data_IF_825231613480
#
_entry.id   IF_825231613480
#
_cell.length_a   1.000
_cell.length_b   1.000
_cell.length_c   1.000
_cell.angle_alpha   90.00
_cell.angle_beta   90.00
_cell.angle_gamma   90.00
#
_symmetry.space_group_name_H-M   'P 1'
#
loop_
_entity.id
_entity.type
_entity.pdbx_description
1 polymer ?
#
# COMPACT_ATOMS: atom_id res chain seq x y z
N UNK A 1 -113.64 -119.52 -113.49
CA UNK A 1 -114.34 -119.05 -112.89
C UNK A 1 -114.07 -118.21 -111.82
N UNK A 2 -112.73 -118.46 -110.87
CA UNK A 2 -112.08 -118.52 -109.96
C UNK A 2 -111.28 -116.38 -110.36
N UNK A 3 -110.57 -116.19 -111.30
CA UNK A 3 -110.56 -114.54 -111.79
C UNK A 3 -111.52 -113.50 -111.61
N UNK A 4 -112.65 -114.07 -112.26
CA UNK A 4 -113.83 -113.23 -112.52
C UNK A 4 -114.06 -112.58 -110.76
N UNK A 5 -113.93 -113.14 -110.01
CA UNK A 5 -114.26 -113.33 -108.05
C UNK A 5 -113.30 -112.46 -107.38
N UNK A 6 -112.05 -112.61 -107.71
CA UNK A 6 -111.02 -111.92 -107.54
C UNK A 6 -110.93 -110.44 -107.73
N UNK A 7 -111.32 -109.97 -109.01
CA UNK A 7 -111.32 -108.91 -109.42
C UNK A 7 -111.99 -107.75 -108.96
N UNK A 8 -113.53 -108.32 -108.84
CA UNK A 8 -114.66 -107.49 -107.67
C UNK A 8 -114.31 -107.15 -106.41
N UNK A 9 -113.51 -108.37 -105.98
CA UNK A 9 -113.10 -108.48 -104.22
C UNK A 9 -112.07 -107.29 -104.36
N UNK A 10 -110.67 -107.13 -105.13
CA UNK A 10 -110.15 -105.88 -104.93
C UNK A 10 -110.67 -104.18 -105.43
N UNK A 11 -111.30 -104.45 -106.79
CA UNK A 11 -112.10 -103.42 -107.30
C UNK A 11 -112.91 -102.55 -105.99
N UNK A 12 -113.70 -103.58 -105.00
CA UNK A 12 -114.06 -103.49 -103.84
C UNK A 12 -113.63 -102.62 -102.27
N UNK A 13 -112.43 -103.34 -102.31
CA UNK A 13 -111.47 -103.09 -101.54
C UNK A 13 -110.61 -101.44 -101.59
N UNK A 14 -110.51 -101.11 -103.22
CA UNK A 14 -110.01 -99.30 -103.48
C UNK A 14 -110.87 -99.33 -103.13
N UNK A 15 -112.57 -98.95 -104.10
CA UNK A 15 -113.61 -98.25 -103.46
C UNK A 15 -114.02 -97.96 -102.22
N UNK A 16 -113.40 -98.85 -101.24
CA UNK A 16 -113.71 -98.87 -100.05
C UNK A 16 -112.57 -97.82 -99.01
N UNK A 17 -111.75 -97.79 -99.39
CA UNK A 17 -110.61 -96.88 -99.46
C UNK A 17 -111.07 -95.28 -98.86
N UNK A 18 -110.77 -95.12 -97.98
CA UNK A 18 -111.34 -93.21 -97.55
C UNK A 18 -109.52 -92.44 -97.93
N UNK A 19 -109.27 -91.58 -98.23
CA UNK A 19 -108.31 -90.47 -98.48
C UNK A 19 -107.65 -90.78 -96.81
N UNK A 20 -108.19 -90.59 -95.48
CA UNK A 20 -108.40 -91.20 -94.03
C UNK A 20 -107.25 -92.28 -94.12
N UNK A 21 -107.71 -92.97 -94.54
CA UNK A 21 -106.90 -94.70 -94.74
C UNK A 21 -106.00 -94.43 -95.29
N UNK A 22 -105.12 -93.48 -95.99
CA UNK A 22 -103.93 -93.42 -97.03
C UNK A 22 -103.47 -92.31 -96.45
N UNK A 23 -103.39 -91.80 -94.82
CA UNK A 23 -102.85 -90.30 -94.46
C UNK A 23 -103.25 -89.54 -95.39
N UNK A 24 -104.08 -89.19 -96.34
CA UNK A 24 -104.01 -88.00 -97.10
C UNK A 24 -105.07 -87.43 -96.64
N UNK A 25 -105.33 -86.05 -96.68
CA UNK A 25 -106.08 -85.18 -96.56
C UNK A 25 -107.06 -85.45 -98.22
N UNK A 26 -108.32 -85.50 -97.86
CA UNK A 26 -109.75 -85.26 -98.90
C UNK A 26 -109.42 -84.46 -99.80
N UNK A 27 -109.55 -84.41 -100.98
CA UNK A 27 -109.48 -83.18 -101.69
C UNK A 27 -110.59 -81.76 -101.44
N UNK A 28 -109.73 -80.71 -100.95
CA UNK A 28 -110.68 -79.61 -100.77
C UNK A 28 -110.58 -79.68 -98.65
N UNK A 29 -110.25 -80.69 -97.92
CA UNK A 29 -110.02 -80.91 -97.05
C UNK A 29 -108.73 -80.19 -96.25
N UNK A 30 -108.77 -79.17 -95.36
CA UNK A 30 -107.66 -78.84 -94.90
C UNK A 30 -107.31 -79.27 -93.49
N UNK A 31 -106.08 -79.36 -92.81
CA UNK A 31 -105.37 -79.63 -91.57
C UNK A 31 -106.11 -79.13 -90.82
N UNK A 32 -106.53 -79.44 -89.36
CA UNK A 32 -107.52 -78.50 -88.56
C UNK A 32 -106.80 -77.00 -87.86
N UNK A 33 -105.65 -76.92 -88.00
CA UNK A 33 -105.14 -76.13 -87.95
C UNK A 33 -104.84 -74.56 -89.10
N UNK A 34 -105.40 -75.13 -90.28
CA UNK A 34 -104.66 -74.60 -91.25
C UNK A 34 -105.88 -72.78 -91.34
N UNK A 35 -106.87 -72.67 -90.64
CA UNK A 35 -106.94 -71.64 -90.47
C UNK A 35 -106.93 -70.66 -89.70
N UNK A 36 -105.81 -71.25 -88.40
CA UNK A 36 -105.30 -70.08 -87.85
C UNK A 36 -103.76 -69.16 -89.10
N UNK A 37 -103.47 -70.44 -90.03
CA UNK A 37 -102.60 -69.69 -91.45
C UNK A 37 -103.24 -68.87 -92.14
N UNK A 38 -104.74 -69.48 -92.56
CA UNK A 38 -105.43 -68.64 -93.32
C UNK A 38 -105.25 -67.18 -93.73
N UNK A 39 -104.85 -66.88 -95.13
CA UNK A 39 -104.87 -65.18 -94.83
C UNK A 39 -103.96 -64.61 -94.58
N UNK A 40 -103.13 -64.82 -93.90
CA UNK A 40 -101.71 -64.26 -93.18
C UNK A 40 -100.69 -64.70 -94.12
N UNK A 41 -99.69 -63.93 -94.32
CA UNK A 41 -98.59 -63.99 -94.74
C UNK A 41 -97.88 -64.38 -93.70
N UNK A 42 -96.31 -64.92 -94.11
CA UNK A 42 -94.97 -65.30 -93.36
C UNK A 42 -95.10 -64.43 -91.89
N UNK A 43 -94.91 -62.93 -92.22
CA UNK A 43 -94.34 -62.23 -91.63
C UNK A 43 -95.54 -61.68 -90.88
N UNK A 44 -97.16 -61.78 -90.53
CA UNK A 44 -98.18 -61.45 -89.68
C UNK A 44 -98.12 -62.95 -88.69
N UNK A 45 -97.82 -64.25 -89.25
CA UNK A 45 -97.75 -65.39 -88.39
C UNK A 45 -96.25 -65.18 -87.44
N UNK A 46 -95.18 -64.91 -87.99
CA UNK A 46 -94.02 -64.95 -87.15
C UNK A 46 -94.35 -63.34 -85.99
N UNK A 47 -95.06 -61.94 -86.27
CA UNK A 47 -95.17 -61.21 -85.84
C UNK A 47 -96.47 -61.78 -84.43
N UNK A 48 -97.40 -62.33 -84.55
CA UNK A 48 -98.15 -63.04 -83.39
C UNK A 48 -97.42 -64.12 -83.02
N UNK A 49 -96.69 -65.00 -83.63
CA UNK A 49 -95.66 -66.18 -82.26
C UNK A 49 -95.16 -65.14 -81.79
N UNK A 50 -94.58 -63.41 -82.12
CA UNK A 50 -93.58 -63.16 -81.06
C UNK A 50 -94.23 -62.26 -80.34
N UNK A 51 -95.60 -61.98 -80.15
CA UNK A 51 -96.06 -60.59 -79.53
C UNK A 51 -95.99 -60.68 -78.03
N UNK A 52 -95.52 -61.65 -77.67
CA UNK A 52 -95.63 -61.78 -75.87
C UNK A 52 -94.30 -62.26 -75.60
N UNK A 53 -93.20 -62.04 -76.68
CA UNK A 53 -91.61 -62.18 -76.45
C UNK A 53 -90.91 -61.01 -76.11
N UNK A 54 -89.78 -60.85 -75.03
CA UNK A 54 -89.73 -59.32 -75.27
C UNK A 54 -88.32 -59.71 -76.32
N UNK A 55 -88.72 -58.17 -76.67
CA UNK A 55 -88.01 -57.66 -77.84
C UNK A 55 -86.57 -57.82 -77.67
N UNK A 56 -85.54 -58.00 -78.20
CA UNK A 56 -83.78 -58.24 -77.98
C UNK A 56 -83.47 -56.60 -77.84
N UNK A 57 -84.06 -55.79 -78.48
CA UNK A 57 -83.40 -54.53 -78.54
C UNK A 57 -83.95 -53.71 -76.80
N UNK A 58 -84.54 -54.31 -75.96
CA UNK A 58 -84.40 -53.63 -74.31
C UNK A 58 -83.39 -54.12 -74.12
N UNK A 59 -82.49 -53.13 -73.29
CA UNK A 59 -81.54 -53.40 -72.57
C UNK A 59 -81.57 -53.67 -70.72
N UNK A 60 -80.78 -54.12 -70.04
CA UNK A 60 -80.55 -53.66 -68.68
C UNK A 60 -79.26 -53.39 -68.90
N UNK A 61 -79.37 -52.14 -68.04
CA UNK A 61 -78.26 -51.39 -67.50
C UNK A 61 -77.39 -51.50 -68.95
N UNK A 62 -78.14 -51.10 -70.00
CA UNK A 62 -77.31 -50.95 -71.22
C UNK A 62 -76.56 -52.42 -72.13
N UNK A 63 -76.93 -53.13 -71.64
CA UNK A 63 -76.46 -54.73 -72.29
C UNK A 63 -77.54 -55.10 -72.47
N UNK A 64 -77.51 -55.37 -74.06
CA UNK A 64 -78.81 -55.80 -75.03
C UNK A 64 -79.07 -57.35 -74.52
N UNK A 65 -80.77 -57.78 -74.43
CA UNK A 65 -80.96 -58.71 -74.22
C UNK A 65 -81.06 -59.90 -75.45
N UNK A 66 -79.76 -60.19 -75.74
CA UNK A 66 -79.06 -60.92 -77.23
C UNK A 66 -78.75 -62.45 -76.70
N UNK A 67 -78.20 -62.83 -75.52
CA UNK A 67 -77.90 -63.96 -74.63
C UNK A 67 -77.74 -63.82 -73.16
N UNK A 68 -77.39 -64.50 -72.42
CA UNK A 68 -77.02 -64.14 -71.03
C UNK A 68 -76.17 -62.82 -70.79
N UNK A 69 -76.79 -62.00 -69.68
CA UNK A 69 -76.49 -60.84 -69.52
C UNK A 69 -75.74 -60.78 -67.87
N UNK A 70 -74.32 -60.83 -67.72
CA UNK A 70 -73.37 -60.46 -66.49
C UNK A 70 -73.49 -59.31 -66.32
N UNK A 71 -73.75 -58.78 -65.14
CA UNK A 71 -73.38 -57.45 -64.70
C UNK A 71 -72.41 -57.53 -63.62
N UNK A 72 -71.46 -56.22 -63.30
CA UNK A 72 -70.62 -56.05 -62.88
C UNK A 72 -70.69 -55.14 -61.89
N UNK A 73 -69.88 -54.68 -60.48
CA UNK A 73 -70.40 -53.59 -59.56
C UNK A 73 -70.47 -52.22 -60.96
N UNK A 74 -69.55 -52.03 -61.47
CA UNK A 74 -69.32 -50.96 -62.14
C UNK A 74 -70.28 -50.94 -63.24
N UNK A 75 -71.60 -51.38 -63.62
CA UNK A 75 -72.70 -51.99 -64.00
C UNK A 75 -73.66 -51.22 -63.22
N UNK A 76 -73.91 -51.04 -61.66
CA UNK A 76 -74.83 -50.74 -61.40
C UNK A 76 -74.21 -48.99 -60.18
N UNK A 77 -73.26 -48.95 -60.15
CA UNK A 77 -72.93 -47.83 -59.59
C UNK A 77 -72.25 -48.58 -57.78
N UNK A 78 -71.88 -49.45 -57.94
CA UNK A 78 -71.47 -50.13 -56.67
C UNK A 78 -69.87 -49.85 -56.56
N UNK A 79 -69.60 -50.48 -55.59
CA UNK A 79 -68.08 -50.70 -55.54
C UNK A 79 -67.76 -52.16 -55.28
N UNK A 80 -66.54 -52.04 -56.03
CA UNK A 80 -65.98 -53.38 -55.99
C UNK A 80 -65.86 -54.60 -54.83
N UNK A 81 -65.58 -55.92 -54.20
CA UNK A 81 -65.52 -56.34 -52.97
C UNK A 81 -64.32 -55.92 -52.37
N UNK A 82 -63.45 -55.22 -53.39
CA UNK A 82 -62.11 -54.94 -53.09
C UNK A 82 -61.76 -53.61 -52.68
N UNK A 83 -62.86 -53.06 -52.37
CA UNK A 83 -62.83 -52.00 -51.76
C UNK A 83 -62.18 -51.52 -50.49
N UNK A 84 -61.49 -51.11 -50.17
CA UNK A 84 -60.80 -50.37 -48.49
C UNK A 84 -61.37 -49.02 -48.23
N UNK A 85 -61.69 -48.80 -46.74
CA UNK A 85 -61.25 -47.24 -46.53
C UNK A 85 -59.90 -47.26 -45.34
N UNK A 86 -59.50 -46.38 -45.43
CA UNK A 86 -58.43 -45.87 -44.59
C UNK A 86 -59.75 -45.48 -42.95
N UNK A 87 -59.89 -45.98 -42.91
CA UNK A 87 -60.44 -45.40 -41.29
C UNK A 87 -59.76 -46.14 -39.64
N UNK A 88 -60.12 -45.15 -38.99
CA UNK A 88 -59.46 -45.99 -37.42
C UNK A 88 -61.23 -46.15 -36.85
N UNK A 89 -61.04 -47.66 -36.57
CA UNK A 89 -62.33 -48.18 -35.97
C UNK A 89 -62.68 -47.11 -34.67
N UNK A 90 -64.23 -47.06 -34.20
CA UNK A 90 -64.63 -46.65 -33.52
C UNK A 90 -64.19 -46.79 -31.76
N UNK A 91 -63.74 -48.53 -31.81
CA UNK A 91 -63.31 -48.88 -30.25
C UNK A 91 -61.83 -49.16 -30.28
N UNK A 92 -61.00 -47.82 -31.93
CA UNK A 92 -59.81 -48.12 -31.30
C UNK A 92 -59.27 -46.50 -30.52
N UNK A 93 -60.63 -45.41 -30.44
CA UNK A 93 -60.14 -44.12 -30.50
C UNK A 93 -60.64 -44.09 -29.11
N UNK A 94 -58.91 -43.29 -28.55
CA UNK A 94 -59.42 -42.73 -26.90
C UNK A 94 -59.29 -43.94 -26.29
N UNK A 95 -59.18 -45.06 -26.63
CA UNK A 95 -59.23 -46.81 -25.85
C UNK A 95 -57.45 -46.95 -25.38
N UNK A 96 -57.55 -48.26 -24.48
CA UNK A 96 -55.91 -48.39 -24.42
C UNK A 96 -55.27 -49.38 -25.82
N UNK A 97 -54.27 -49.50 -26.15
CA UNK A 97 -53.66 -50.25 -26.87
C UNK A 97 -54.67 -49.32 -28.30
N UNK A 98 -54.68 -48.43 -28.34
CA UNK A 98 -55.84 -47.72 -29.51
C UNK A 98 -54.71 -46.30 -30.06
N UNK A 99 -55.59 -45.32 -30.57
CA UNK A 99 -55.19 -44.15 -31.26
C UNK A 99 -55.72 -43.11 -30.12
N UNK A 100 -55.03 -41.93 -29.61
CA UNK A 100 -55.20 -40.57 -29.13
C UNK A 100 -56.63 -39.88 -29.97
N UNK A 101 -57.28 -39.50 -29.80
CA UNK A 101 -58.21 -38.80 -30.14
C UNK A 101 -57.98 -37.00 -30.02
N UNK A 102 -58.67 -36.24 -30.69
CA UNK A 102 -58.59 -34.69 -30.43
C UNK A 102 -60.15 -34.40 -30.20
N UNK A 103 -59.73 -33.60 -29.06
CA UNK A 103 -60.63 -32.49 -28.69
C UNK A 103 -61.42 -31.45 -30.13
N UNK A 104 -62.38 -30.86 -29.26
CA UNK A 104 -62.79 -29.82 -30.43
C UNK A 104 -61.65 -28.72 -31.18
N UNK A 105 -60.67 -28.67 -30.07
CA UNK A 105 -59.77 -27.93 -30.43
C UNK A 105 -58.71 -28.27 -30.99
N UNK A 106 -58.30 -29.39 -31.25
CA UNK A 106 -57.89 -30.38 -32.21
C UNK A 106 -56.48 -30.60 -31.60
N UNK A 107 -56.27 -30.71 -30.28
CA UNK A 107 -55.68 -30.93 -28.80
C UNK A 107 -55.79 -32.85 -28.43
N UNK A 108 -55.05 -33.23 -27.40
CA UNK A 108 -55.31 -34.68 -26.99
C UNK A 108 -56.05 -34.23 -25.71
N UNK A 109 -56.90 -34.96 -25.68
CA UNK A 109 -57.89 -34.41 -24.27
C UNK A 109 -56.25 -35.26 -22.91
N UNK A 110 -56.91 -33.98 -21.91
CA UNK A 110 -56.05 -34.30 -21.11
C UNK A 110 -55.95 -35.75 -20.24
N UNK A 111 -57.06 -36.52 -20.56
CA UNK A 111 -57.25 -37.66 -19.64
C UNK A 111 -56.48 -38.81 -20.72
N UNK A 112 -55.84 -38.82 -21.71
CA UNK A 112 -54.92 -39.39 -22.39
C UNK A 112 -53.95 -39.26 -22.41
N UNK A 113 -53.50 -38.44 -21.25
CA UNK A 113 -51.98 -38.33 -21.06
C UNK A 113 -51.69 -38.07 -19.40
N UNK A 114 -50.59 -39.10 -19.31
CA UNK A 114 -50.31 -38.89 -18.02
C UNK A 114 -50.48 -37.66 -17.22
N UNK A 115 -50.19 -38.13 -15.69
CA UNK A 115 -50.73 -37.25 -14.42
C UNK A 115 -49.62 -35.99 -14.15
N UNK A 116 -48.40 -35.89 -14.92
CA UNK A 116 -47.22 -35.18 -15.29
C UNK A 116 -47.06 -34.30 -16.49
N UNK A 117 -47.92 -33.86 -16.86
CA UNK A 117 -48.17 -32.42 -17.97
C UNK A 117 -47.85 -31.62 -17.28
N UNK A 118 -46.71 -30.85 -17.16
CA UNK A 118 -46.82 -29.57 -16.51
C UNK A 118 -47.52 -28.62 -17.90
N UNK A 119 -48.16 -27.76 -17.68
CA UNK A 119 -49.29 -27.36 -18.49
C UNK A 119 -48.51 -25.65 -18.54
N UNK A 120 -48.43 -24.89 -17.65
CA UNK A 120 -48.11 -23.51 -17.45
C UNK A 120 -47.04 -23.66 -16.23
N UNK A 121 -45.98 -22.20 -16.82
CA UNK A 121 -45.45 -21.49 -15.87
C UNK A 121 -45.48 -19.98 -15.34
N UNK A 122 -45.61 -19.81 -13.93
CA UNK A 122 -46.29 -18.09 -13.49
C UNK A 122 -45.34 -18.05 -12.72
N UNK A 123 -44.93 -16.61 -13.14
CA UNK A 123 -43.49 -16.26 -12.57
C UNK A 123 -43.93 -15.42 -11.31
N UNK A 124 -44.12 -15.13 -10.20
CA UNK A 124 -44.45 -14.44 -8.89
C UNK A 124 -43.43 -13.63 -8.64
N UNK A 125 -44.06 -13.15 -7.33
CA UNK A 125 -42.93 -12.08 -6.63
C UNK A 125 -43.61 -12.55 -5.35
N UNK A 126 -44.47 -13.14 -4.73
CA UNK A 126 -44.25 -13.29 -3.37
C UNK A 126 -45.41 -14.83 -3.29
N UNK A 127 -45.44 -15.33 -1.89
CA UNK A 127 -46.13 -16.73 -0.98
C UNK A 127 -47.39 -16.17 -1.95
N UNK A 128 -48.07 -15.06 -1.26
CA UNK A 128 -49.56 -14.60 -1.54
C UNK A 128 -50.02 -14.58 -3.09
N UNK A 129 -49.30 -14.32 -3.57
CA UNK A 129 -49.45 -14.60 -5.40
C UNK A 129 -49.06 -15.69 -5.75
N UNK A 130 -48.60 -16.66 -5.30
CA UNK A 130 -48.27 -18.22 -5.99
C UNK A 130 -49.50 -18.87 -4.84
N UNK A 131 -50.31 -18.57 -4.20
CA UNK A 131 -51.25 -19.07 -3.65
C UNK A 131 -52.81 -18.82 -4.12
N UNK A 132 -52.40 -17.55 -4.71
CA UNK A 132 -53.57 -16.90 -5.51
C UNK A 132 -53.84 -17.30 -6.70
N UNK A 133 -52.48 -18.14 -7.20
CA UNK A 133 -52.97 -19.04 -8.50
C UNK A 133 -53.86 -19.47 -8.99
N UNK A 134 -54.49 -19.60 -10.54
CA UNK A 134 -55.42 -20.58 -10.51
C UNK A 134 -54.98 -21.57 -11.48
N UNK A 135 -54.11 -22.67 -10.59
CA UNK A 135 -53.35 -23.02 -11.39
C UNK A 135 -53.43 -24.23 -10.62
N UNK A 136 -53.11 -25.85 -11.73
CA UNK A 136 -53.13 -27.14 -11.97
C UNK A 136 -52.36 -28.28 -11.39
N UNK A 137 -52.20 -29.45 -11.04
CA UNK A 137 -51.68 -30.22 -10.80
C UNK A 137 -50.48 -30.39 -11.97
N UNK A 138 -49.46 -30.22 -11.30
CA UNK A 138 -48.22 -30.23 -12.52
C UNK A 138 -47.74 -28.94 -12.41
N UNK A 139 -48.42 -27.78 -12.86
CA UNK A 139 -48.38 -26.53 -12.80
C UNK A 139 -47.03 -25.74 -11.99
N UNK A 140 -46.01 -24.93 -12.66
CA UNK A 140 -44.96 -24.37 -11.96
C UNK A 140 -45.16 -23.11 -11.10
N UNK A 141 -44.91 -22.49 -10.27
CA UNK A 141 -44.35 -21.19 -9.48
C UNK A 141 -43.16 -21.08 -9.88
N UNK A 142 -42.81 -19.63 -10.46
CA UNK A 142 -41.23 -19.11 -10.10
C UNK A 142 -41.29 -18.39 -9.41
N UNK A 143 -41.06 -18.29 -7.66
CA UNK A 143 -40.85 -17.45 -6.60
C UNK A 143 -39.82 -16.51 -7.02
N UNK A 144 -39.40 -14.92 -7.63
CA UNK A 144 -38.40 -14.26 -7.72
C UNK A 144 -37.75 -13.60 -6.69
N UNK A 145 -38.79 -13.66 -5.01
CA UNK A 145 -38.70 -13.10 -4.00
C UNK A 145 -37.39 -14.04 -3.22
N UNK A 146 -37.96 -15.66 -3.38
CA UNK A 146 -36.85 -16.48 -3.57
C UNK A 146 -36.09 -17.26 -4.19
N UNK A 147 -36.26 -16.50 -5.47
CA UNK A 147 -35.11 -17.47 -6.29
C UNK A 147 -35.28 -18.77 -6.34
N UNK A 148 -36.81 -19.04 -6.21
CA UNK A 148 -36.85 -20.50 -6.17
C UNK A 148 -38.16 -21.01 -6.92
N UNK A 149 -37.96 -22.12 -7.78
CA UNK A 149 -39.26 -22.83 -8.52
C UNK A 149 -39.76 -23.62 -7.74
N UNK A 150 -41.25 -23.74 -7.76
CA UNK A 150 -41.81 -24.89 -6.91
C UNK A 150 -43.09 -25.44 -7.99
N UNK A 151 -43.58 -26.73 -7.69
CA UNK A 151 -44.21 -27.38 -8.33
C UNK A 151 -45.46 -27.58 -7.80
N UNK A 152 -47.10 -27.12 -7.94
CA UNK A 152 -48.60 -27.28 -7.66
C UNK A 152 -48.29 -29.46 -7.78
N UNK A 153 -48.24 -29.81 -6.56
CA UNK A 153 -48.31 -31.67 -6.56
C UNK A 153 -49.73 -32.54 -6.23
N UNK A 154 -50.60 -31.13 -5.59
CA UNK A 154 -51.78 -31.66 -5.12
C UNK A 154 -52.78 -30.32 -5.03
N UNK A 155 -54.52 -30.51 -5.64
CA UNK A 155 -55.37 -29.30 -5.06
C UNK A 155 -55.75 -29.19 -3.63
N UNK A 156 -55.97 -27.97 -3.59
CA UNK A 156 -56.14 -27.06 -4.67
C UNK A 156 -54.47 -25.81 -4.28
N UNK A 157 -54.20 -25.21 -5.04
CA UNK A 157 -53.30 -24.02 -5.45
C UNK A 157 -53.53 -23.11 -4.29
N UNK A 158 -53.97 -23.06 -3.10
CA UNK A 158 -54.13 -22.07 -2.47
C UNK A 158 -53.33 -22.29 -1.23
N UNK A 159 -53.43 -23.93 -1.05
CA UNK A 159 -52.49 -24.43 0.35
C UNK A 159 -50.81 -24.55 -0.32
N UNK A 160 -50.55 -23.69 0.68
CA UNK A 160 -48.71 -24.30 0.72
C UNK A 160 -48.14 -25.49 0.71
N UNK A 161 -48.56 -26.27 1.38
CA UNK A 161 -48.43 -27.91 1.17
C UNK A 161 -47.87 -28.41 -0.23
N UNK A 162 -49.55 -28.29 -0.49
CA UNK A 162 -49.50 -28.64 -1.95
C UNK A 162 -48.23 -28.35 -3.11
N UNK A 163 -47.74 -27.06 -2.90
CA UNK A 163 -46.51 -27.35 -3.50
C UNK A 163 -45.11 -27.87 -3.29
N UNK A 164 -44.43 -28.50 -4.14
CA UNK A 164 -43.02 -29.11 -3.77
C UNK A 164 -42.39 -27.88 -4.46
N UNK A 165 -40.89 -27.77 -3.45
CA UNK A 165 -39.90 -26.81 -4.11
C UNK A 165 -39.20 -27.72 -4.89
N UNK A 166 -39.11 -27.47 -6.00
CA UNK A 166 -37.96 -28.05 -6.58
C UNK A 166 -36.20 -27.26 -6.06
N UNK A 167 -35.52 -28.72 -5.67
CA UNK A 167 -34.23 -28.08 -5.48
C UNK A 167 -33.67 -27.88 -6.14
N UNK A 168 -33.13 -26.84 -6.77
CA UNK A 168 -31.97 -26.28 -7.38
C UNK A 168 -30.62 -26.61 -6.35
N UNK A 169 -29.10 -26.97 -6.97
CA UNK A 169 -28.15 -26.69 -6.38
C UNK A 169 -27.88 -25.78 -5.48
N UNK A 170 -27.60 -25.52 -4.42
CA UNK A 170 -26.84 -24.43 -3.41
C UNK A 170 -25.68 -23.95 -4.06
N UNK A 171 -25.55 -22.96 -4.80
CA UNK A 171 -25.08 -21.88 -5.29
C UNK A 171 -24.27 -21.57 -4.22
N UNK A 172 -23.65 -21.95 -3.51
CA UNK A 172 -22.77 -21.09 -2.10
C UNK A 172 -21.40 -20.18 -2.97
N UNK A 173 -21.28 -20.24 -3.81
CA UNK A 173 -20.44 -19.16 -4.93
C UNK A 173 -21.09 -19.13 -6.05
N UNK A 174 -21.66 -17.97 -6.01
CA UNK A 174 -21.97 -17.77 -7.10
C UNK A 174 -21.03 -16.35 -8.42
N UNK A 175 -19.77 -16.49 -7.99
CA UNK A 175 -18.34 -15.50 -8.07
C UNK A 175 -17.68 -15.48 -6.78
N UNK A 176 -16.18 -15.48 -7.61
CA UNK A 176 -15.29 -15.48 -5.94
C UNK A 176 -13.93 -14.28 -6.94
N UNK A 177 -14.28 -12.69 -6.59
CA UNK A 177 -13.43 -11.27 -7.02
C UNK A 177 -14.18 -11.32 -8.17
N UNK A 178 -15.82 -11.40 -8.56
CA UNK A 178 -16.39 -11.01 -9.88
C UNK A 178 -15.96 -12.59 -10.90
N UNK A 179 -14.97 -13.53 -10.75
CA UNK A 179 -14.77 -14.38 -12.13
C UNK A 179 -15.71 -15.70 -11.37
N UNK A 180 -16.20 -16.68 -12.42
CA UNK A 180 -17.53 -17.53 -12.31
C UNK A 180 -16.61 -18.66 -13.34
N UNK A 181 -17.13 -20.18 -13.14
CA UNK A 181 -16.46 -21.44 -13.72
C UNK A 181 -15.01 -21.65 -13.04
N UNK A 182 -14.00 -22.36 -13.84
CA UNK A 182 -12.83 -22.29 -13.40
C UNK A 182 -11.89 -21.35 -12.67
N UNK A 183 -11.71 -20.96 -11.64
CA UNK A 183 -11.45 -19.51 -11.20
C UNK A 183 -10.03 -20.09 -10.42
N UNK A 184 -9.17 -19.26 -11.45
CA UNK A 184 -7.68 -19.71 -11.06
C UNK A 184 -7.35 -18.14 -10.57
N UNK A 185 -7.24 -17.83 -9.34
CA UNK A 185 -7.01 -16.50 -8.25
C UNK A 185 -5.60 -16.27 -8.30
N UNK A 186 -5.01 -14.48 -9.21
CA UNK A 186 -4.03 -14.21 -8.73
C UNK A 186 -3.80 -13.70 -7.64
N UNK A 187 -2.65 -13.09 -6.56
CA UNK A 187 -2.26 -12.67 -5.57
C UNK A 187 -3.36 -11.27 -5.72
N UNK A 188 -3.40 -10.50 -6.89
CA UNK A 188 -4.22 -9.12 -6.89
C UNK A 188 -5.65 -8.95 -6.61
N UNK A 189 -5.93 -10.60 -6.68
CA UNK A 189 -7.57 -10.82 -6.69
C UNK A 189 -7.92 -10.77 -5.42
N UNK A 190 -6.95 -11.06 -4.16
CA UNK A 190 -7.65 -10.86 -3.13
C UNK A 190 -6.37 -10.14 -2.67
N UNK A 191 -5.92 -9.27 -3.09
CA UNK A 191 -5.18 -7.81 -2.38
C UNK A 191 -3.98 -8.26 -1.61
N UNK A 192 -3.81 -9.59 -2.03
CA UNK A 192 -2.20 -10.45 -2.02
C UNK A 192 -0.90 -9.69 -2.16
N UNK A 193 0.08 -9.85 -1.58
CA UNK A 193 1.45 -9.49 -2.59
C UNK A 193 1.89 -10.84 -2.98
N UNK A 194 2.31 -10.95 -4.45
CA UNK A 194 2.85 -11.64 -5.16
C UNK A 194 3.56 -12.85 -4.14
N UNK A 195 3.49 -14.04 -4.24
CA UNK A 195 4.49 -14.78 -3.78
C UNK A 195 6.11 -14.95 -4.58
N UNK A 196 6.90 -14.63 -3.59
CA UNK A 196 8.53 -14.52 -3.42
C UNK A 196 9.22 -15.11 -2.54
N UNK A 197 10.55 -15.57 -2.62
CA UNK A 197 11.10 -16.26 -1.49
C UNK A 197 12.05 -15.11 -0.88
N UNK A 198 11.17 -14.63 0.75
CA UNK A 198 11.62 -13.60 1.33
C UNK A 198 13.07 -13.60 1.71
N UNK A 199 13.68 -12.61 1.33
CA UNK A 199 15.66 -12.86 1.61
C UNK A 199 15.89 -11.21 1.85
N UNK A 200 15.28 -10.37 1.93
CA UNK A 200 15.49 -9.08 2.46
C UNK A 200 15.00 -8.18 3.18
N UNK A 201 15.24 -7.22 3.87
CA UNK A 201 14.65 -6.58 5.07
C UNK A 201 13.82 -6.37 5.37
N UNK A 202 12.71 -5.84 4.08
CA UNK A 202 11.47 -5.43 4.09
C UNK A 202 10.47 -6.90 4.60
N UNK A 203 11.12 -8.06 4.75
CA UNK A 203 10.52 -9.19 5.88
C UNK A 203 10.91 -10.07 6.82
N UNK A 204 11.86 -9.30 7.45
CA UNK A 204 12.38 -9.23 8.76
C UNK A 204 12.30 -8.20 9.64
N UNK A 205 11.83 -8.99 10.87
CA UNK A 205 11.54 -8.08 11.86
C UNK A 205 11.79 -7.38 12.00
N UNK A 206 12.19 -6.02 12.40
CA UNK A 206 13.11 -4.99 13.21
C UNK A 206 12.51 -5.39 14.72
N UNK A 207 13.79 -6.07 15.14
CA UNK A 207 14.18 -6.56 16.73
C UNK A 207 15.45 -6.82 16.45
N UNK A 208 15.47 -7.36 18.09
CA UNK A 208 16.56 -7.52 19.05
C UNK A 208 17.33 -8.69 19.05
N UNK A 209 16.64 -9.60 18.25
CA UNK A 209 17.15 -11.42 18.50
C UNK A 209 18.33 -11.34 17.14
N UNK A 210 18.91 -12.82 17.30
CA UNK A 210 19.92 -12.85 15.62
C UNK A 210 18.85 -13.33 14.31
N UNK A 211 19.59 -12.34 13.33
CA UNK A 211 18.65 -12.48 12.09
C UNK A 211 17.64 -11.25 11.83
N UNK A 212 17.39 -10.90 12.96
CA UNK A 212 16.53 -9.48 12.70
C UNK A 212 17.54 -8.20 12.25
N UNK A 213 16.73 -7.25 11.57
CA UNK A 213 17.43 -5.86 11.12
C UNK A 213 17.39 -4.53 12.07
N UNK A 214 18.35 -3.95 12.61
CA UNK A 214 18.37 -2.73 13.58
C UNK A 214 17.69 -1.52 13.16
N UNK A 215 17.57 -0.38 13.16
CA UNK A 215 17.05 0.84 13.03
C UNK A 215 18.23 1.47 13.26
N UNK A 216 18.61 2.28 12.55
CA UNK A 216 19.83 3.15 12.30
C UNK A 216 19.96 4.01 13.73
N UNK A 217 18.56 4.19 14.88
CA UNK A 217 18.84 4.74 15.86
C UNK A 217 18.63 3.67 17.01
N UNK A 218 18.63 2.59 16.62
CA UNK A 218 18.60 1.62 17.56
C UNK A 218 19.65 1.18 18.72
N UNK A 219 18.84 1.60 19.99
CA UNK A 219 19.88 1.79 21.39
C UNK A 219 20.89 0.74 21.35
N UNK A 220 20.80 -0.02 20.41
CA UNK A 220 22.12 -1.15 20.95
C UNK A 220 23.18 -1.00 19.68
N UNK A 221 23.19 -0.12 18.97
CA UNK A 221 24.45 0.77 18.34
C UNK A 221 25.22 1.92 19.96
N UNK A 222 25.23 0.49 20.49
CA UNK A 222 26.21 1.21 21.88
C UNK A 222 27.42 1.45 21.18
N UNK A 223 28.22 2.19 21.94
CA UNK A 223 30.08 2.70 21.61
C UNK A 223 30.12 3.11 20.39
N UNK A 224 29.28 3.29 19.73
CA UNK A 224 29.94 4.04 18.36
C UNK A 224 30.41 5.74 18.63
N UNK A 225 31.17 5.84 18.33
CA UNK A 225 31.70 7.38 18.38
C UNK A 225 31.73 8.04 16.73
N UNK A 226 30.72 9.54 16.88
CA UNK A 226 30.39 9.79 15.88
C UNK A 226 31.73 10.50 15.19
N UNK A 227 31.95 10.89 13.86
CA UNK A 227 32.92 10.98 13.39
C UNK A 227 33.20 13.09 13.17
N UNK A 228 32.16 13.67 13.54
CA UNK A 228 31.97 14.94 13.97
C UNK A 228 32.71 15.59 15.65
N UNK A 229 32.68 14.60 16.15
CA UNK A 229 33.47 14.55 17.56
C UNK A 229 34.82 15.06 16.93
N UNK A 230 36.09 15.85 18.02
CA UNK A 230 37.35 16.01 17.43
C UNK A 230 37.84 15.66 18.88
N UNK A 231 39.40 15.46 19.02
CA UNK A 231 40.45 15.12 20.06
C UNK A 231 41.34 16.27 19.71
N UNK A 232 41.42 17.04 20.95
CA UNK A 232 42.27 18.39 20.30
C UNK A 232 42.45 19.37 19.06
N UNK A 233 41.10 19.32 18.86
CA UNK A 233 40.86 20.08 17.00
C UNK A 233 41.08 19.11 16.01
N UNK A 234 40.86 17.93 16.25
CA UNK A 234 41.28 16.78 15.31
C UNK A 234 40.31 16.26 14.62
N UNK A 235 39.40 16.10 13.68
CA UNK A 235 38.75 15.17 13.22
C UNK A 235 38.33 13.54 13.15
N UNK A 236 37.56 12.94 13.97
CA UNK A 236 37.88 11.42 14.04
C UNK A 236 37.71 11.00 12.48
N UNK A 237 37.15 11.98 11.29
CA UNK A 237 36.95 11.23 10.13
C UNK A 237 38.23 10.17 9.53
N UNK A 238 39.53 10.51 10.41
CA UNK A 238 40.74 10.31 9.52
C UNK A 238 41.66 9.67 11.12
N UNK A 239 42.68 9.16 10.73
CA UNK A 239 43.77 8.87 11.61
C UNK A 239 44.10 10.50 12.12
N UNK A 240 44.35 10.11 13.64
CA UNK A 240 44.93 11.54 14.07
C UNK A 240 46.13 11.47 14.79
N UNK A 241 47.21 12.50 14.37
CA UNK A 241 48.52 12.77 15.09
C UNK A 241 48.31 13.73 16.26
N UNK A 242 49.02 14.04 16.83
CA UNK A 242 48.96 14.76 18.23
C UNK A 242 50.40 14.96 18.62
N UNK A 243 50.53 16.14 18.48
CA UNK A 243 52.52 17.03 18.92
C UNK A 243 51.50 17.35 20.59
N UNK A 244 53.06 17.73 20.85
CA UNK A 244 53.20 18.54 22.55
C UNK A 244 51.96 19.86 22.52
N UNK A 245 52.36 20.42 21.23
CA UNK A 245 51.35 21.58 21.62
C UNK A 245 49.77 21.21 21.70
N UNK A 246 49.33 20.33 20.91
CA UNK A 246 48.07 20.01 20.73
C UNK A 246 47.45 20.00 22.48
N UNK A 247 48.71 19.22 23.65
CA UNK A 247 47.89 19.23 24.87
C UNK A 247 48.68 19.95 25.80
N UNK A 248 49.07 21.04 25.28
CA UNK A 248 49.89 21.91 26.07
C UNK A 248 50.98 21.71 27.09
N UNK A 249 52.05 20.68 26.46
CA UNK A 249 53.01 20.24 27.11
C UNK A 249 54.48 20.73 26.13
N UNK A 250 55.34 20.89 27.16
CA UNK A 250 56.58 20.99 26.35
C UNK A 250 56.87 19.97 25.58
N UNK A 251 57.83 20.04 24.84
CA UNK A 251 58.17 18.94 23.46
C UNK A 251 59.14 18.60 24.24
N UNK A 252 59.52 16.88 23.56
CA UNK A 252 60.97 16.17 24.18
C UNK A 252 62.17 17.24 24.00
N UNK A 253 62.55 17.53 25.03
CA UNK A 253 64.21 18.27 25.30
C UNK A 253 63.74 19.87 25.21
N UNK A 254 62.70 20.14 25.61
CA UNK A 254 62.62 21.62 25.98
C UNK A 254 62.61 21.97 27.10
N UNK A 255 63.06 23.21 27.29
CA UNK A 255 63.10 23.57 29.03
C UNK A 255 62.04 24.11 29.32
N UNK A 256 61.50 24.81 30.49
CA UNK A 256 60.04 25.13 31.17
C UNK A 256 61.35 26.59 31.39
N UNK A 257 60.51 27.77 30.76
CA UNK A 257 61.61 28.63 31.06
C UNK A 257 61.30 29.53 32.60
N UNK A 258 61.33 29.07 33.45
CA UNK A 258 61.60 29.25 35.09
C UNK A 258 62.68 28.12 35.09
N UNK A 259 62.92 27.49 34.53
CA UNK A 259 64.38 26.36 35.18
C UNK A 259 65.58 26.70 35.05
N UNK A 260 65.64 28.14 33.97
CA UNK A 260 66.60 28.89 33.57
C UNK A 260 67.05 29.33 35.14
N UNK A 261 66.57 29.69 36.26
CA UNK A 261 67.05 30.08 37.80
C UNK A 261 67.68 29.19 37.96
N UNK A 262 67.31 27.20 37.81
CA UNK A 262 67.69 26.88 38.88
C UNK A 262 68.94 25.87 38.10
N UNK A 263 68.84 25.98 36.61
CA UNK A 263 69.97 25.12 36.31
C UNK A 263 71.45 25.33 36.23
N UNK A 264 72.22 24.30 36.58
CA UNK A 264 73.31 23.78 36.61
C UNK A 264 73.61 24.75 38.11
N UNK A 265 72.64 24.77 39.18
CA UNK A 265 73.21 25.04 40.47
C UNK A 265 72.44 24.30 41.75
N UNK A 266 73.43 23.51 42.60
CA UNK A 266 73.29 22.80 43.56
C UNK A 266 72.26 23.62 44.52
N UNK A 267 71.81 22.23 45.26
CA UNK A 267 70.83 22.84 46.62
C UNK A 267 71.40 23.77 47.39
N UNK A 268 72.46 23.44 47.20
CA UNK A 268 73.34 24.08 48.59
C UNK A 268 73.52 25.83 48.19
N UNK A 269 74.27 25.85 46.67
CA UNK A 269 74.39 27.08 46.21
C UNK A 269 72.84 28.01 46.03
N UNK A 270 71.77 27.25 45.55
CA UNK A 270 70.91 28.50 45.67
C UNK A 270 70.53 28.78 47.04
N UNK A 271 70.38 28.27 48.36
CA UNK A 271 70.54 28.60 50.00
C UNK A 271 71.00 29.43 50.15
N UNK A 272 72.55 29.42 49.58
CA UNK A 272 73.92 29.94 49.99
C UNK A 272 73.28 31.27 49.12
N UNK A 273 73.14 31.62 47.94
CA UNK A 273 72.87 33.14 47.18
C UNK A 273 72.10 33.70 48.27
N UNK A 274 70.70 32.98 48.34
CA UNK A 274 69.26 33.50 48.71
C UNK A 274 69.90 34.27 50.66
N UNK A 275 71.17 33.60 50.82
CA UNK A 275 71.65 34.04 52.21
C UNK A 275 72.87 35.16 52.26
N UNK A 276 73.12 35.90 51.21
CA UNK A 276 74.49 36.22 50.78
C UNK A 276 74.71 37.56 51.29
N UNK A 277 73.17 38.43 51.95
CA UNK A 277 73.14 39.52 52.67
C UNK A 277 72.65 39.68 54.06
N UNK A 278 72.91 38.34 54.86
CA UNK A 278 72.09 38.80 56.06
C UNK A 278 73.11 38.57 56.97
N UNK A 279 73.43 39.00 58.36
CA UNK A 279 74.66 39.25 58.83
C UNK A 279 74.01 37.63 59.98
N UNK A 280 75.40 37.02 59.85
CA UNK A 280 74.76 36.11 61.19
C UNK A 280 74.60 36.52 62.27
N UNK A 281 73.39 35.66 63.13
CA UNK A 281 72.90 36.14 64.03
C UNK A 281 74.02 36.22 65.54
N UNK A 282 74.54 37.07 66.25
CA UNK A 282 75.09 37.32 67.06
C UNK A 282 76.30 37.93 67.03
N UNK A 283 76.70 38.57 65.81
CA UNK A 283 78.15 39.55 65.78
C UNK A 283 77.79 40.86 66.55
N UNK A 284 78.88 41.17 67.51
CA UNK A 284 78.70 42.48 68.59
C UNK A 284 80.28 43.11 67.40
N UNK A 285 80.36 44.54 67.43
CA UNK A 285 81.38 45.29 66.63
C UNK A 285 81.83 45.86 68.08
N UNK A 286 83.68 45.88 67.98
CA UNK A 286 83.95 46.49 68.86
C UNK A 286 83.97 48.00 68.72
N UNK A 287 84.97 48.72 70.37
CA UNK A 287 84.66 50.17 70.79
C UNK A 287 85.16 50.71 69.49
N UNK A 288 86.29 50.14 68.42
CA UNK A 288 87.23 50.68 67.65
C UNK A 288 86.48 50.99 66.15
N UNK A 289 85.90 49.99 65.55
CA UNK A 289 84.87 49.75 65.34
C UNK A 289 83.72 51.08 64.64
N UNK A 290 83.50 51.06 65.99
CA UNK A 290 82.16 52.22 66.91
C UNK A 290 82.93 53.55 65.96
N UNK A 291 84.11 53.98 66.99
CA UNK A 291 84.77 55.21 67.39
C UNK A 291 85.32 55.57 65.82
N UNK A 292 85.78 54.99 65.12
CA UNK A 292 85.77 55.24 63.22
C UNK A 292 84.84 55.18 62.62
N UNK A 293 83.53 54.77 63.20
CA UNK A 293 82.73 55.10 61.79
C UNK A 293 81.29 56.80 62.38
N UNK A 294 82.18 57.30 63.73
CA UNK A 294 81.69 58.31 64.41
C UNK A 294 82.38 59.43 65.15
N UNK A 295 82.61 60.37 64.81
CA UNK A 295 83.49 61.63 65.27
C UNK A 295 83.12 62.53 66.84
N UNK A 296 83.78 62.54 67.86
CA UNK A 296 83.55 63.02 69.08
C UNK A 296 84.01 64.31 69.66
N UNK A 297 82.71 65.05 70.47
CA UNK A 297 82.90 66.00 70.62
C UNK A 297 84.29 67.30 71.42
N UNK A 298 84.83 66.22 72.42
CA UNK A 298 86.01 66.35 73.16
C UNK A 298 87.37 66.82 72.19
N UNK A 299 87.29 66.64 71.11
CA UNK A 299 88.48 67.24 70.03
C UNK A 299 88.59 68.67 69.37
N UNK A 300 87.35 69.18 69.30
CA UNK A 300 87.19 70.46 68.50
C UNK A 300 87.70 71.40 69.62
N UNK A 301 87.30 71.29 70.89
CA UNK A 301 87.38 72.23 71.57
C UNK A 301 88.93 73.34 72.28
N UNK A 302 90.00 72.13 72.06
CA UNK A 302 91.26 72.23 72.43
C UNK A 302 91.64 73.02 71.69
N UNK A 303 91.85 73.26 70.06
CA UNK A 303 92.88 73.38 69.30
C UNK A 303 92.33 75.09 69.10
N UNK A 304 91.19 75.96 69.54
CA UNK A 304 91.08 76.74 69.74
C UNK A 304 91.93 77.87 70.36
N UNK A 305 92.35 77.21 71.65
CA UNK A 305 92.39 78.14 72.97
C UNK A 305 93.96 78.67 72.92
N UNK A 306 94.79 77.68 72.40
CA UNK A 306 96.10 77.79 72.27
C UNK A 306 97.10 78.87 71.56
N UNK A 307 95.88 79.54 70.64
CA UNK A 307 96.39 80.00 69.88
C UNK A 307 96.63 81.96 70.00
N UNK A 308 95.68 82.25 71.07
CA UNK A 308 95.24 83.32 71.60
C UNK A 308 96.34 84.36 72.67
N UNK A 309 97.05 85.15 73.08
CA UNK A 309 97.49 85.54 73.94
C UNK A 309 97.04 87.12 74.44
N UNK A 310 97.33 87.56 75.55
CA UNK A 310 97.20 89.00 75.99
C UNK A 310 98.52 89.73 77.00
N UNK A 311 98.53 90.55 76.86
CA UNK A 311 99.75 91.47 77.19
C UNK A 311 99.07 92.51 77.51
N UNK A 312 100.00 93.11 78.92
CA UNK A 312 99.62 94.73 79.60
C UNK A 312 100.84 95.32 79.83
N UNK A 313 100.47 96.57 79.35
CA UNK A 313 102.13 97.78 79.96
C UNK A 313 102.11 98.83 80.48
N UNK A 314 102.51 98.89 81.33
CA UNK A 314 102.35 100.17 82.54
C UNK A 314 103.17 101.28 81.84
N UNK A 315 103.03 102.55 81.43
CA UNK A 315 103.41 103.40 81.06
C UNK A 315 104.67 104.10 82.71
N UNK A 316 106.05 103.83 82.80
CA UNK A 316 106.27 104.78 83.90
C UNK A 316 107.02 106.80 83.84
N UNK A 317 106.89 107.27 82.61
CA UNK A 317 106.88 108.24 81.89
C UNK A 317 106.00 108.92 80.78
N UNK A 318 105.31 109.79 80.64
CA UNK A 318 105.13 110.55 79.36
C UNK A 318 105.38 109.98 78.60
N UNK A 319 104.91 109.33 77.22
CA UNK A 319 105.29 108.85 76.61
C UNK A 319 104.80 108.38 74.79
N UNK A 320 105.42 109.12 73.82
CA UNK A 320 104.65 108.82 72.70
C UNK A 320 104.39 107.01 71.99
N UNK A 321 105.58 106.34 72.88
CA UNK A 321 105.89 104.68 72.07
C UNK A 321 105.65 104.02 73.79
N UNK A 322 105.39 102.78 73.46
CA UNK A 322 105.21 101.57 74.03
C UNK A 322 106.42 100.27 73.18
N UNK A 323 106.97 99.84 74.24
CA UNK A 323 107.47 99.01 73.55
C UNK A 323 107.23 97.35 73.86
N UNK A 324 106.68 96.53 73.41
CA UNK A 324 105.91 95.63 73.85
C UNK A 324 107.44 94.21 74.03
N UNK A 325 107.22 93.39 74.72
CA UNK A 325 108.11 92.15 75.26
C UNK A 325 108.50 91.84 73.92
N UNK A 326 109.91 91.23 73.74
CA UNK A 326 110.02 90.31 72.06
C UNK A 326 109.42 89.32 72.00
N UNK A 327 108.48 88.81 71.07
CA UNK A 327 108.29 87.49 70.64
C UNK A 327 106.24 87.13 71.06
N UNK A 328 106.47 88.53 72.07
CA UNK A 328 104.70 87.91 72.62
C UNK A 328 103.25 88.08 72.14
N UNK A 329 103.36 89.39 70.68
CA UNK A 329 102.12 88.91 69.49
C UNK A 329 103.10 89.04 68.22
N UNK A 330 102.60 88.31 67.32
CA UNK A 330 102.78 88.80 66.05
C UNK A 330 102.10 89.51 65.49
N UNK A 331 100.65 89.42 65.69
CA UNK A 331 99.77 90.55 65.10
C UNK A 331 98.74 90.91 66.63
N UNK A 332 98.56 92.35 66.28
CA UNK A 332 97.64 92.71 67.51
C UNK A 332 96.04 92.65 66.67
N UNK A 333 95.09 91.90 67.58
CA UNK A 333 93.95 91.81 67.44
C UNK A 333 93.26 93.12 67.82
N UNK A 334 93.43 93.26 68.99
CA UNK A 334 93.05 94.51 69.82
C UNK A 334 94.19 95.34 70.95
N UNK A 335 93.93 96.38 70.63
CA UNK A 335 95.05 97.18 71.64
C UNK A 335 94.41 98.29 72.06
N UNK A 336 94.54 98.54 73.75
CA UNK A 336 93.92 99.46 74.32
C UNK A 336 94.45 100.26 75.19
N UNK A 337 94.55 101.67 75.74
CA UNK A 337 94.73 102.30 76.69
C UNK A 337 94.21 102.67 77.90
N UNK A 338 94.35 102.61 78.88
CA UNK A 338 94.01 102.33 80.23
C UNK A 338 92.19 101.91 79.94
N UNK A 339 92.01 100.46 79.06
CA UNK A 339 90.78 99.83 78.66
C UNK A 339 90.14 100.61 78.19
N UNK A 340 90.26 101.66 77.59
CA UNK A 340 89.99 102.40 76.56
C UNK A 340 90.52 102.18 74.76
N UNK A 341 89.55 101.10 74.17
CA UNK A 341 90.20 100.63 72.48
C UNK A 341 90.64 101.40 71.75
N UNK A 342 91.74 101.56 71.74
CA UNK A 342 92.99 102.23 70.32
C UNK A 342 92.32 102.31 69.22
N UNK A 343 91.86 103.19 68.30
CA UNK A 343 91.53 102.63 66.43
C UNK A 343 92.84 102.74 65.92
N UNK A 344 92.53 102.15 64.99
CA UNK A 344 94.19 101.41 64.32
C UNK A 344 94.92 102.86 63.20
N UNK A 345 94.45 103.66 63.25
CA UNK A 345 94.80 104.96 62.18
C UNK A 345 95.59 105.29 63.61
N UNK A 346 95.39 105.83 64.92
CA UNK A 346 96.10 106.54 66.22
C UNK A 346 97.11 105.85 66.59
N UNK A 347 97.66 104.40 66.11
CA UNK A 347 98.70 104.10 66.46
C UNK A 347 100.07 103.48 65.37
N UNK A 348 100.78 103.54 65.36
CA UNK A 348 101.78 102.41 64.57
C UNK A 348 102.26 101.20 65.54
N UNK A 349 102.30 100.15 64.83
CA UNK A 349 103.47 99.52 65.37
C UNK A 349 104.50 98.73 64.41
N UNK A 350 105.99 99.40 65.00
CA UNK A 350 107.11 99.23 64.23
C UNK A 350 107.95 98.37 65.01
N UNK A 351 108.30 96.71 64.16
CA UNK A 351 108.98 96.30 64.93
C UNK A 351 107.48 95.88 66.03
N UNK A 352 108.71 96.08 67.47
CA UNK A 352 107.95 95.36 68.97
C UNK A 352 107.68 97.34 69.30
N UNK A 353 107.41 98.15 68.92
CA UNK A 353 107.37 99.59 69.72
C UNK A 353 106.09 99.79 68.57
N UNK A 354 105.15 100.26 69.49
CA UNK A 354 103.66 100.59 69.30
C UNK A 354 103.88 102.68 69.82
N UNK A 355 103.95 103.08 68.45
CA UNK A 355 103.88 104.15 68.50
C UNK A 355 102.54 105.06 68.39
N UNK A 356 101.85 106.09 69.30
CA UNK A 356 100.78 106.57 69.58
C UNK A 356 100.86 107.89 68.85
N UNK A 357 99.97 108.55 67.62
CA UNK A 357 99.74 109.44 67.44
C UNK A 357 99.84 111.28 68.27
N UNK A 358 99.24 110.88 69.71
CA UNK A 358 99.19 111.34 71.08
C UNK A 358 99.99 111.11 72.21
N UNK A 359 100.47 111.69 73.04
CA UNK A 359 101.49 111.26 74.26
C UNK A 359 100.83 110.68 74.97
N UNK A 360 100.74 109.50 75.38
CA UNK A 360 100.13 109.23 76.90
C UNK A 360 100.91 109.97 78.28
N UNK A 361 100.14 109.32 79.35
CA UNK A 361 100.76 110.05 80.39
C UNK A 361 101.12 109.06 81.13
N UNK A 362 102.17 109.01 82.07
CA UNK A 362 102.62 108.56 82.92
C UNK A 362 101.42 107.56 83.90
N UNK A 363 101.67 106.82 84.09
CA UNK A 363 100.56 105.44 84.93
C UNK A 363 99.69 105.16 83.63
N UNK A 364 99.69 105.24 82.33
CA UNK A 364 98.43 104.57 81.52
C UNK A 364 98.71 103.16 81.65
N UNK A 365 98.17 102.10 80.83
CA UNK A 365 98.14 101.06 80.86
C UNK A 365 97.90 100.32 79.64
N UNK A 366 98.47 100.13 78.76
CA UNK A 366 98.33 99.69 77.24
C UNK A 366 98.22 98.13 77.33
N UNK A 367 97.10 97.85 76.86
CA UNK A 367 97.08 96.15 77.02
C UNK A 367 96.60 95.98 75.17
N UNK A 368 97.29 94.83 74.99
CA UNK A 368 97.39 94.17 73.81
C UNK A 368 96.72 92.52 73.92
N UNK A 369 96.00 92.61 73.23
CA UNK A 369 95.10 90.73 72.21
C UNK A 369 95.51 90.52 71.67
N UNK A 370 96.07 89.47 71.35
CA UNK A 370 96.95 88.97 69.53
C UNK A 370 97.18 87.51 69.39
N UNK A 371 97.23 87.30 67.93
CA UNK A 371 97.77 85.72 67.98
C UNK A 371 99.32 85.60 67.97
N UNK A 372 99.37 84.61 68.47
CA UNK A 372 100.76 83.83 69.21
C UNK A 372 101.44 84.37 67.76
#
# INVERSE_FOLDING_TARGET
MATQNKLTRINRLVSDLTAQDVGALPVGARAADASKLEGKTKAQVVSEARANLVPTSRTINNKPLTGDVTLTHSDVGAAPASHTHDYIPNNKKGVAEGVATLDSTGKIPQGQLPAIAIKETFPVKSEAEMLALTAQEGDMAIRSDLRKSFVLMRQPASTLANWQELLTPTDAVSSVNGQRGNVVLEATDVGAEPAFSKNTAFNKNFGNAAGTVMEGNDSRVVNAVPKTRTINGHALSQNIELTAEDVGALGAGETAANAAKLENSTKAQIISEARSGLAASGASYTKAESDGKYATKSSVAATIKDAIRTVDITLEAASTTVTLPAGTISAVLVLSVCGVMQNAGVWSLSGNTITFGEQLQAGDIVTVIGFK
#
